data_IF_387946170748
#
_entry.id   IF_387946170748
#
_cell.length_a   1.000
_cell.length_b   1.000
_cell.length_c   1.000
_cell.angle_alpha   90.00
_cell.angle_beta   90.00
_cell.angle_gamma   90.00
#
_symmetry.space_group_name_H-M   'P 1'
#
loop_
_entity.id
_entity.type
_entity.pdbx_description
1 polymer ?
#
# COMPACT_ATOMS: atom_id res chain seq x y z
N UNK A 1 -14.99 55.68 -3.44
CA UNK A 1 -16.06 54.28 -4.01
C UNK A 1 -17.17 54.13 -4.23
N UNK A 2 -17.73 53.52 -5.12
CA UNK A 2 -17.54 52.25 -6.03
C UNK A 2 -17.17 53.22 -7.63
N UNK A 3 -17.27 52.36 -8.79
CA UNK A 3 -16.87 52.67 -10.11
C UNK A 3 -16.91 51.70 -10.87
N UNK A 4 -18.10 51.75 -11.67
CA UNK A 4 -18.15 50.19 -12.02
C UNK A 4 -18.46 50.89 -13.93
N UNK A 5 -18.13 50.91 -15.23
CA UNK A 5 -17.78 51.17 -16.49
C UNK A 5 -18.79 49.71 -17.31
N UNK A 6 -19.23 50.66 -18.02
CA UNK A 6 -20.01 49.48 -19.34
C UNK A 6 -19.95 50.62 -20.81
N UNK A 7 -20.01 49.56 -21.58
CA UNK A 7 -20.53 49.22 -23.10
C UNK A 7 -19.23 50.11 -24.01
N UNK A 8 -18.30 49.12 -24.66
CA UNK A 8 -19.18 48.37 -26.36
C UNK A 8 -19.59 49.59 -27.21
N UNK A 9 -18.50 49.49 -28.06
CA UNK A 9 -19.01 49.91 -29.82
C UNK A 9 -18.24 48.82 -30.54
N UNK A 10 -18.57 48.33 -31.46
CA UNK A 10 -18.62 47.39 -32.75
C UNK A 10 -18.28 48.17 -33.83
N UNK A 11 -17.21 47.49 -34.89
CA UNK A 11 -16.70 48.29 -35.94
C UNK A 11 -16.09 47.04 -36.73
N UNK A 12 -16.73 46.70 -38.23
CA UNK A 12 -15.78 45.58 -38.99
C UNK A 12 -15.11 45.62 -39.85
N UNK A 13 -14.66 44.61 -40.70
CA UNK A 13 -14.49 44.81 -42.26
C UNK A 13 -12.68 45.57 -42.66
N UNK A 14 -12.45 45.01 -43.51
CA UNK A 14 -11.77 43.82 -43.98
C UNK A 14 -10.99 43.95 -45.22
N UNK A 15 -9.75 43.16 -45.75
CA UNK A 15 -9.10 42.84 -46.90
C UNK A 15 -7.54 42.82 -47.12
N UNK A 16 -6.69 41.73 -47.16
CA UNK A 16 -6.01 41.62 -48.11
C UNK A 16 -4.44 42.55 -48.54
N UNK A 17 -3.29 42.07 -48.54
CA UNK A 17 -2.34 41.38 -49.31
C UNK A 17 -1.18 40.96 -48.88
N UNK A 18 -0.82 39.72 -49.24
CA UNK A 18 0.41 39.16 -49.65
C UNK A 18 1.77 39.08 -49.03
N UNK A 19 2.82 38.60 -48.55
CA UNK A 19 3.77 37.78 -49.08
C UNK A 19 5.46 38.04 -48.75
N UNK A 20 5.73 36.64 -48.03
CA UNK A 20 6.62 36.23 -47.69
C UNK A 20 8.18 36.63 -46.84
N UNK A 21 8.40 35.37 -46.40
CA UNK A 21 9.74 34.90 -45.48
C UNK A 21 10.46 35.17 -44.81
N UNK A 22 10.03 34.47 -43.23
CA UNK A 22 11.24 33.47 -43.17
C UNK A 22 10.28 32.39 -42.44
N UNK A 23 11.02 31.28 -42.32
CA UNK A 23 11.24 29.96 -41.45
C UNK A 23 11.79 30.31 -39.87
N UNK A 24 11.10 29.96 -38.88
CA UNK A 24 11.61 29.65 -37.32
C UNK A 24 10.34 28.54 -37.29
N UNK A 25 11.07 27.43 -37.76
CA UNK A 25 10.29 26.27 -37.21
C UNK A 25 11.45 25.99 -35.85
N UNK A 26 10.41 26.10 -35.00
CA UNK A 26 10.69 25.65 -33.24
C UNK A 26 9.41 24.93 -33.10
N UNK A 27 8.54 23.99 -33.60
CA UNK A 27 7.82 22.62 -33.52
C UNK A 27 8.56 21.38 -33.41
N UNK A 28 8.35 20.86 -31.65
CA UNK A 28 8.21 19.78 -31.64
C UNK A 28 7.56 18.91 -31.99
N UNK A 29 7.77 18.03 -33.31
CA UNK A 29 7.23 17.22 -34.01
C UNK A 29 7.14 16.09 -33.16
N UNK A 30 5.95 15.53 -32.42
CA UNK A 30 5.45 14.47 -31.64
C UNK A 30 5.24 13.60 -33.07
N UNK A 31 6.25 12.61 -33.15
CA UNK A 31 6.12 11.38 -33.97
C UNK A 31 4.86 10.21 -33.17
N UNK A 32 3.73 9.70 -33.89
CA UNK A 32 2.81 8.95 -33.37
C UNK A 32 3.26 8.29 -32.42
N UNK A 33 4.55 7.52 -32.72
CA UNK A 33 4.61 6.27 -32.04
C UNK A 33 5.58 6.77 -30.72
N UNK A 34 5.99 7.93 -30.00
CA UNK A 34 6.90 9.03 -28.98
C UNK A 34 7.89 8.70 -29.47
N UNK A 35 8.98 8.12 -30.31
CA UNK A 35 9.95 8.11 -30.86
C UNK A 35 10.65 9.40 -31.73
N UNK A 36 11.94 9.81 -31.19
CA UNK A 36 12.22 10.89 -32.26
C UNK A 36 13.03 10.27 -33.20
N UNK A 37 13.74 10.98 -33.96
CA UNK A 37 14.74 10.81 -35.30
C UNK A 37 15.59 10.18 -34.89
N UNK A 38 16.29 10.06 -33.70
CA UNK A 38 17.42 9.58 -33.38
C UNK A 38 16.77 7.76 -32.66
N UNK A 39 15.61 7.47 -32.87
CA UNK A 39 15.22 6.23 -32.16
C UNK A 39 15.06 6.31 -30.80
N UNK A 40 15.38 7.72 -30.14
CA UNK A 40 14.73 7.42 -28.71
C UNK A 40 13.21 7.93 -28.45
N UNK A 41 13.27 6.88 -27.52
CA UNK A 41 11.40 6.75 -26.90
C UNK A 41 11.61 7.83 -25.13
N UNK A 42 10.29 8.41 -25.47
CA UNK A 42 10.25 9.26 -23.76
C UNK A 42 9.12 8.81 -23.79
N UNK A 43 9.30 8.71 -22.27
CA UNK A 43 7.88 7.98 -21.37
C UNK A 43 8.13 8.97 -20.35
N UNK A 44 6.58 8.95 -20.44
CA UNK A 44 6.06 10.03 -18.78
C UNK A 44 5.18 8.68 -17.78
N UNK A 45 6.04 8.85 -16.39
CA UNK A 45 5.51 8.14 -15.49
C UNK A 45 5.87 9.04 -14.77
N UNK A 46 4.62 8.36 -13.09
CA UNK A 46 4.61 9.51 -12.45
C UNK A 46 5.15 8.30 -10.99
N UNK A 47 5.44 9.39 -9.84
CA UNK A 47 6.34 8.30 -8.87
C UNK A 47 7.16 9.23 -8.21
N UNK A 48 7.46 10.17 -9.00
CA UNK A 48 8.57 11.41 -8.51
C UNK A 48 8.75 11.74 -7.25
N UNK A 49 9.30 12.03 -5.98
CA UNK A 49 8.65 12.31 -4.92
C UNK A 49 8.87 13.96 -4.51
N UNK A 50 7.84 14.23 -3.87
CA UNK A 50 7.46 15.84 -4.01
C UNK A 50 8.66 16.71 -3.26
N UNK A 51 8.82 18.08 -3.43
CA UNK A 51 10.13 18.42 -3.36
C UNK A 51 9.82 18.69 -1.60
N UNK A 52 9.28 18.31 -0.78
CA UNK A 52 9.02 18.35 0.33
C UNK A 52 9.90 17.20 0.96
N UNK A 53 10.46 16.60 0.15
CA UNK A 53 10.93 14.60 0.24
C UNK A 53 12.52 15.20 -0.61
N UNK A 54 13.48 15.83 0.22
CA UNK A 54 14.55 16.00 -0.73
C UNK A 54 15.82 14.76 -0.88
N UNK A 55 15.32 14.40 0.30
CA UNK A 55 16.52 12.82 -0.01
C UNK A 55 16.06 11.76 -0.66
N UNK A 56 14.58 11.55 -1.29
CA UNK A 56 13.91 10.78 -1.58
C UNK A 56 14.03 11.03 -3.16
N UNK A 57 13.61 12.40 -3.33
CA UNK A 57 13.68 13.24 -4.57
C UNK A 57 14.93 12.77 -5.33
N UNK A 58 15.96 13.58 -4.26
CA UNK A 58 17.46 13.60 -5.14
C UNK A 58 17.83 11.64 -5.45
N UNK A 59 17.42 11.27 -4.57
CA UNK A 59 17.74 9.46 -5.33
C UNK A 59 17.17 9.14 -6.17
N UNK A 60 15.57 9.56 -6.43
CA UNK A 60 15.05 8.93 -7.79
C UNK A 60 15.71 9.59 -8.75
N UNK A 61 16.05 10.80 -8.41
CA UNK A 61 16.42 11.92 -9.71
C UNK A 61 17.74 11.45 -10.25
N UNK A 62 18.97 10.57 -9.15
CA UNK A 62 19.91 9.87 -9.63
C UNK A 62 19.59 8.62 -10.15
N UNK A 63 18.71 8.11 -10.10
CA UNK A 63 17.99 6.23 -10.46
C UNK A 63 17.59 7.10 -11.83
N UNK A 64 16.95 8.23 -12.12
CA UNK A 64 16.53 8.39 -13.68
C UNK A 64 17.76 8.66 -14.53
N UNK A 65 18.72 9.54 -14.08
CA UNK A 65 20.19 9.61 -14.34
C UNK A 65 21.00 8.07 -15.13
N UNK A 66 21.35 7.37 -13.56
CA UNK A 66 21.54 6.03 -13.95
C UNK A 66 21.00 5.12 -15.24
N UNK A 67 19.42 5.27 -14.99
CA UNK A 67 19.01 4.16 -15.84
C UNK A 67 19.16 4.68 -17.29
N UNK A 68 19.46 6.27 -17.48
CA UNK A 68 19.54 6.84 -19.03
C UNK A 68 20.59 6.74 -19.54
N UNK A 69 21.62 6.45 -18.51
CA UNK A 69 22.70 6.18 -18.84
C UNK A 69 23.00 5.15 -19.21
N UNK A 70 22.44 3.69 -18.75
CA UNK A 70 22.69 2.40 -19.06
C UNK A 70 21.24 2.15 -20.07
N UNK A 71 20.40 2.66 -20.66
CA UNK A 71 19.33 2.62 -21.82
C UNK A 71 19.38 3.75 -22.59
N UNK A 72 20.39 4.59 -23.66
CA UNK A 72 20.33 5.78 -23.80
C UNK A 72 19.22 6.02 -25.32
N UNK A 73 18.57 4.68 -25.60
CA UNK A 73 17.49 5.26 -26.19
C UNK A 73 16.12 5.20 -25.45
N UNK A 74 16.24 5.73 -24.28
CA UNK A 74 14.72 5.80 -23.01
C UNK A 74 15.30 7.20 -22.64
N UNK A 75 14.50 7.76 -22.63
CA UNK A 75 14.35 9.04 -21.75
C UNK A 75 12.49 9.38 -20.57
N UNK A 76 13.18 9.40 -19.62
CA UNK A 76 12.26 9.69 -18.55
C UNK A 76 11.67 11.13 -18.21
N UNK A 77 10.43 10.76 -18.22
CA UNK A 77 9.81 12.32 -18.15
C UNK A 77 8.64 11.73 -17.27
N UNK A 78 9.50 11.89 -15.88
CA UNK A 78 8.95 12.13 -14.19
C UNK A 78 8.17 12.78 -13.81
N UNK A 79 6.34 12.75 -13.67
CA UNK A 79 5.70 13.19 -12.84
C UNK A 79 6.15 13.27 -11.38
N UNK A 80 5.73 14.26 -10.96
CA UNK A 80 5.89 14.31 -9.29
C UNK A 80 4.19 13.80 -8.78
N UNK A 81 4.14 12.71 -7.70
CA UNK A 81 3.47 12.30 -6.87
C UNK A 81 3.01 11.05 -7.39
N UNK A 82 2.14 10.02 -7.16
CA UNK A 82 1.54 9.13 -7.49
C UNK A 82 0.19 9.50 -8.00
N UNK A 83 -0.44 8.32 -8.72
CA UNK A 83 -1.72 9.04 -8.48
C UNK A 83 -3.09 9.34 -7.85
N UNK A 84 -3.68 10.07 -8.01
CA UNK A 84 -4.60 10.39 -7.07
C UNK A 84 -6.38 9.91 -7.83
N UNK A 85 -6.30 9.13 -6.73
CA UNK A 85 -8.18 8.19 -7.39
C UNK A 85 -9.07 9.21 -7.79
N UNK A 86 -8.99 10.37 -7.04
CA UNK A 86 -10.08 11.47 -6.92
C UNK A 86 -9.91 12.05 -8.74
N UNK A 87 -8.69 12.55 -9.00
CA UNK A 87 -8.64 13.07 -10.43
C UNK A 87 -8.32 11.60 -11.59
N UNK A 88 -7.96 10.55 -11.17
CA UNK A 88 -7.44 9.67 -11.94
C UNK A 88 -8.66 9.23 -13.06
N UNK A 89 -9.90 9.25 -12.99
CA UNK A 89 -10.84 8.96 -14.32
C UNK A 89 -11.03 10.34 -14.84
N UNK A 90 -10.95 11.60 -14.34
CA UNK A 90 -11.14 13.08 -15.35
C UNK A 90 -9.66 13.09 -16.16
N UNK A 91 -7.95 12.81 -15.60
CA UNK A 91 -6.76 12.44 -16.29
C UNK A 91 -6.98 11.85 -17.34
N UNK A 92 -7.96 10.70 -16.98
CA UNK A 92 -8.24 9.56 -18.38
C UNK A 92 -8.45 10.24 -19.01
N UNK A 93 -9.90 10.39 -19.08
CA UNK A 93 -10.91 10.82 -19.66
C UNK A 93 -10.87 12.07 -20.69
N UNK A 94 -9.77 12.91 -20.07
CA UNK A 94 -9.03 13.98 -20.79
C UNK A 94 -7.90 13.52 -21.64
N UNK A 95 -7.28 12.68 -21.35
CA UNK A 95 -6.02 11.90 -22.01
C UNK A 95 -4.93 12.53 -21.88
N UNK A 96 -4.86 12.97 -20.56
CA UNK A 96 -3.69 12.89 -19.65
C UNK A 96 -3.12 12.19 -18.68
N UNK A 97 -3.23 11.01 -18.87
CA UNK A 97 -2.74 9.83 -18.09
C UNK A 97 -1.47 9.69 -18.94
N UNK A 98 -0.34 9.51 -17.95
CA UNK A 98 1.00 8.90 -17.74
C UNK A 98 0.98 7.76 -19.14
N UNK A 99 2.49 7.58 -19.16
CA UNK A 99 2.58 6.27 -20.39
C UNK A 99 2.58 5.14 -19.63
N UNK A 100 3.13 5.28 -18.36
CA UNK A 100 3.39 4.35 -17.55
C UNK A 100 2.92 5.14 -15.98
N UNK A 101 1.97 4.59 -14.98
CA UNK A 101 0.86 4.76 -14.12
C UNK A 101 0.60 3.95 -13.37
N UNK A 102 1.37 4.57 -11.81
CA UNK A 102 0.94 4.02 -10.42
C UNK A 102 -0.10 3.42 -10.25
N UNK A 103 -0.71 2.28 -9.61
CA UNK A 103 -2.45 1.59 -9.31
C UNK A 103 -1.67 1.45 -7.74
N UNK A 104 -2.88 1.49 -6.71
CA UNK A 104 -3.13 0.58 -5.95
C UNK A 104 -3.94 -0.28 -6.15
N UNK A 105 -3.66 -1.92 -5.61
CA UNK A 105 -4.29 -2.96 -5.96
C UNK A 105 -5.85 -2.96 -6.28
N UNK A 106 -6.59 -2.13 -5.63
CA UNK A 106 -7.41 -1.76 -5.20
C UNK A 106 -8.25 -1.05 -6.57
N UNK A 107 -7.26 -0.90 -7.26
CA UNK A 107 -7.94 -0.20 -8.95
C UNK A 107 -7.72 -1.16 -10.15
N UNK A 108 -6.46 -1.71 -10.09
CA UNK A 108 -6.68 -2.61 -11.35
C UNK A 108 -8.23 -3.62 -11.80
N UNK A 109 -8.14 -4.07 -10.82
CA UNK A 109 -9.88 -5.10 -11.78
C UNK A 109 -10.41 -3.94 -12.28
N UNK A 110 -11.30 -2.71 -11.58
CA UNK A 110 -12.32 -1.92 -12.25
C UNK A 110 -11.58 -1.25 -13.77
N UNK A 111 -10.22 -0.65 -13.88
CA UNK A 111 -9.52 -0.60 -15.06
C UNK A 111 -9.55 -1.17 -15.90
N UNK A 112 -8.99 -2.75 -15.86
CA UNK A 112 -8.92 -3.66 -16.60
C UNK A 112 -10.32 -3.82 -17.54
N UNK A 113 -11.48 -4.24 -16.37
CA UNK A 113 -12.86 -3.89 -17.01
C UNK A 113 -13.58 -3.43 -18.08
N UNK A 114 -12.82 -1.74 -17.92
CA UNK A 114 -13.16 -0.42 -18.30
C UNK A 114 -12.01 -0.23 -19.61
N UNK A 115 -11.33 -1.50 -20.10
CA UNK A 115 -10.36 -1.07 -20.93
C UNK A 115 -9.45 -0.30 -20.92
N UNK A 116 -9.24 0.81 -19.64
CA UNK A 116 -8.18 1.60 -19.05
C UNK A 116 -6.88 1.17 -18.82
N UNK A 117 -6.06 0.12 -19.17
CA UNK A 117 -5.04 -0.49 -19.27
C UNK A 117 -4.49 -0.92 -20.27
N UNK A 118 -3.71 -0.93 -21.33
CA UNK A 118 -2.87 -1.98 -22.11
C UNK A 118 -2.70 -3.13 -21.91
N UNK A 119 -3.62 -4.06 -22.91
CA UNK A 119 -2.33 -5.73 -22.83
C UNK A 119 -1.21 -5.39 -22.66
N UNK A 120 -0.31 -6.36 -21.89
CA UNK A 120 1.06 -6.55 -22.09
C UNK A 120 1.88 -7.29 -22.51
N UNK A 121 0.74 -8.76 -22.21
CA UNK A 121 0.82 -9.75 -22.65
C UNK A 121 2.34 -10.64 -23.30
N UNK A 122 2.21 -10.12 -24.59
CA UNK A 122 3.32 -10.08 -25.65
C UNK A 122 4.54 -9.24 -24.92
N UNK A 123 4.86 -8.58 -24.17
CA UNK A 123 5.73 -7.88 -24.02
C UNK A 123 6.64 -8.30 -22.53
N UNK A 124 5.94 -9.08 -21.61
CA UNK A 124 6.37 -9.36 -20.20
C UNK A 124 7.35 -10.32 -19.98
N UNK A 125 7.13 -11.31 -21.24
CA UNK A 125 8.53 -12.56 -21.43
C UNK A 125 9.85 -12.04 -21.38
N UNK A 126 9.86 -11.08 -21.38
CA UNK A 126 11.45 -10.41 -22.13
C UNK A 126 11.81 -9.75 -20.45
N UNK A 127 11.18 -9.61 -19.37
CA UNK A 127 11.37 -8.67 -17.96
C UNK A 127 12.14 -9.77 -17.11
N UNK A 128 13.06 -9.92 -16.72
CA UNK A 128 13.98 -10.35 -15.82
C UNK A 128 12.85 -10.68 -14.26
N UNK A 129 13.00 -11.83 -14.24
CA UNK A 129 12.67 -12.53 -12.91
C UNK A 129 10.67 -12.54 -13.08
N UNK A 130 10.23 -11.96 -14.15
CA UNK A 130 8.87 -11.99 -14.19
C UNK A 130 7.97 -13.68 -13.95
N UNK A 131 8.48 -14.94 -14.37
CA UNK A 131 8.07 -15.68 -13.86
C UNK A 131 8.38 -16.34 -12.32
N UNK A 132 8.89 -15.58 -11.74
CA UNK A 132 9.20 -15.57 -10.56
C UNK A 132 8.41 -14.63 -9.29
N UNK A 133 7.72 -13.75 -9.74
CA UNK A 133 6.58 -12.82 -9.31
C UNK A 133 5.62 -13.27 -8.88
N UNK A 134 5.31 -13.33 -7.68
CA UNK A 134 4.03 -13.87 -6.52
C UNK A 134 2.87 -14.05 -7.31
N UNK A 135 2.23 -14.69 -7.84
CA UNK A 135 1.19 -15.22 -8.73
C UNK A 135 -0.18 -14.52 -8.01
N UNK A 136 -0.04 -14.22 -6.84
CA UNK A 136 -1.17 -14.18 -6.13
C UNK A 136 -1.19 -12.36 -6.25
N UNK A 137 0.16 -11.85 -6.86
CA UNK A 137 0.09 -10.25 -6.83
C UNK A 137 -0.11 -10.20 -8.25
N UNK A 138 0.71 -10.54 -9.15
CA UNK A 138 0.46 -10.65 -10.53
C UNK A 138 -1.27 -10.87 -10.71
N UNK A 139 -2.26 -11.81 -10.26
CA UNK A 139 -3.37 -11.81 -10.48
C UNK A 139 -4.39 -10.70 -10.39
N UNK A 140 -3.50 -9.44 -9.47
CA UNK A 140 -3.91 -8.47 -9.05
C UNK A 140 -4.02 -7.20 -10.15
N UNK A 141 -3.02 -8.00 -11.58
CA UNK A 141 -2.78 -6.83 -12.58
C UNK A 141 -3.80 -7.61 -14.08
N UNK A 142 -4.04 -9.35 -13.55
CA UNK A 142 -4.96 -10.18 -14.56
C UNK A 142 -6.29 -9.67 -15.58
N UNK A 143 -6.87 -9.97 -16.37
CA UNK A 143 -8.03 -10.14 -16.50
C UNK A 143 -8.72 -11.64 -16.20
N UNK A 144 -9.73 -11.82 -16.01
CA UNK A 144 -10.14 -13.27 -16.13
C UNK A 144 -9.68 -14.20 -16.72
N UNK A 145 -9.20 -13.66 -18.52
CA UNK A 145 -8.01 -14.23 -19.38
C UNK A 145 -7.25 -14.75 -19.09
N UNK A 146 -6.96 -13.99 -18.24
CA UNK A 146 -5.10 -14.36 -18.13
C UNK A 146 -4.19 -13.23 -18.51
N UNK A 147 -5.02 -11.94 -19.47
CA UNK A 147 -3.85 -10.77 -20.49
C UNK A 147 -3.34 -9.92 -18.90
N UNK A 148 -2.17 -9.86 -19.26
CA UNK A 148 -1.84 -9.28 -17.92
C UNK A 148 -2.06 -7.89 -18.74
N UNK A 149 -1.78 -6.64 -17.42
CA UNK A 149 -2.01 -5.21 -17.67
C UNK A 149 -0.94 -4.11 -17.09
N UNK A 150 -0.31 -4.65 -16.10
CA UNK A 150 0.30 -4.05 -14.98
C UNK A 150 1.80 -4.73 -13.72
N UNK A 151 2.21 -4.52 -13.51
CA UNK A 151 3.20 -5.76 -12.88
C UNK A 151 3.11 -5.12 -11.34
N UNK A 152 2.74 -5.86 -10.57
CA UNK A 152 2.91 -4.92 -8.88
C UNK A 152 4.66 -5.06 -8.76
N UNK A 153 4.81 -4.17 -7.68
CA UNK A 153 6.00 -3.36 -7.35
C UNK A 153 6.18 -2.96 -5.56
N UNK A 154 4.90 -2.88 -5.23
CA UNK A 154 5.33 -3.03 -3.75
C UNK A 154 3.71 -3.95 -3.32
N UNK A 155 3.90 -4.64 -1.81
CA UNK A 155 2.99 -5.44 -1.15
C UNK A 155 3.19 -4.68 0.50
N UNK A 156 2.01 -4.64 0.92
CA UNK A 156 2.26 -4.97 2.19
C UNK A 156 1.11 -5.87 2.88
N UNK A 157 1.34 -6.37 4.00
CA UNK A 157 0.40 -7.16 4.96
C UNK A 157 0.93 -6.67 6.28
N UNK A 158 -0.64 -6.49 6.90
CA UNK A 158 -0.63 -6.29 8.60
C UNK A 158 -0.10 -7.63 9.68
N UNK A 159 0.93 -7.33 10.51
CA UNK A 159 1.36 -8.09 11.33
C UNK A 159 0.71 -7.68 12.84
N UNK A 160 1.39 -8.85 13.47
CA UNK A 160 1.40 -8.97 14.94
C UNK A 160 2.59 -7.84 15.54
N UNK A 161 2.75 -6.77 15.79
CA UNK A 161 4.60 -6.34 16.36
C UNK A 161 4.00 -6.10 17.99
N UNK A 162 5.23 -6.58 18.88
CA UNK A 162 5.32 -6.89 20.17
C UNK A 162 6.45 -6.66 20.68
N UNK A 163 6.82 -6.75 21.68
CA UNK A 163 7.23 -5.66 22.24
C UNK A 163 8.34 -7.40 23.58
N UNK A 164 9.03 -7.21 22.75
CA UNK A 164 10.32 -8.85 23.15
C UNK A 164 10.57 -8.46 24.90
N UNK A 165 10.82 -7.81 25.24
CA UNK A 165 10.68 -7.75 26.65
C UNK A 165 9.77 -7.59 27.35
N UNK A 166 9.03 -6.92 27.19
CA UNK A 166 7.48 -7.20 27.84
C UNK A 166 7.12 -9.08 28.00
N UNK A 167 7.41 -9.58 26.49
CA UNK A 167 6.95 -10.78 26.75
C UNK A 167 8.19 -11.88 27.96
N UNK A 168 8.85 -11.26 27.74
CA UNK A 168 10.33 -12.14 28.83
C UNK A 168 9.48 -11.82 29.86
N UNK A 169 9.87 -10.49 30.44
CA UNK A 169 8.82 -10.51 31.61
C UNK A 169 7.54 -10.94 32.30
N UNK A 170 6.93 -10.78 31.49
CA UNK A 170 5.98 -11.60 31.64
C UNK A 170 5.42 -13.53 31.50
N UNK A 171 6.81 -13.91 31.39
CA UNK A 171 7.16 -15.16 31.23
C UNK A 171 6.82 -16.35 29.89
N UNK A 172 6.64 -14.94 28.77
CA UNK A 172 6.37 -15.90 27.22
C UNK A 172 7.71 -15.79 26.89
N UNK A 173 7.63 -16.80 25.73
CA UNK A 173 8.76 -16.60 24.92
C UNK A 173 8.37 -16.05 23.86
N UNK A 174 9.18 -14.96 23.63
CA UNK A 174 9.09 -13.88 22.33
C UNK A 174 9.78 -14.74 21.02
N UNK A 175 9.98 -15.98 21.20
CA UNK A 175 10.32 -16.58 19.46
C UNK A 175 9.26 -17.36 18.98
N UNK A 176 8.00 -17.03 20.45
CA UNK A 176 7.36 -18.32 20.02
C UNK A 176 5.65 -17.10 19.95
N UNK A 177 5.72 -15.91 19.38
CA UNK A 177 4.99 -15.40 19.31
C UNK A 177 3.28 -15.91 19.12
N UNK A 178 1.93 -15.50 19.56
CA UNK A 178 0.78 -15.59 19.26
C UNK A 178 0.55 -15.42 17.56
N UNK A 179 -0.28 -16.69 17.60
CA UNK A 179 -0.98 -17.47 16.27
C UNK A 179 -2.11 -17.28 16.37
N UNK A 180 -3.04 -17.28 17.04
CA UNK A 180 -4.00 -16.93 17.32
C UNK A 180 -4.57 -16.23 18.13
N UNK A 181 -5.97 -15.86 17.65
CA UNK A 181 -6.29 -14.72 19.04
C UNK A 181 -6.74 -14.59 20.36
N UNK A 182 -6.72 -16.27 20.32
CA UNK A 182 -7.13 -16.87 21.61
C UNK A 182 -5.98 -16.59 22.67
N UNK A 183 -4.98 -16.96 22.09
CA UNK A 183 -3.21 -16.76 22.36
C UNK A 183 -2.94 -15.45 22.48
N UNK A 184 -3.42 -14.52 21.64
CA UNK A 184 -3.00 -12.82 21.97
C UNK A 184 -3.89 -12.39 22.94
N UNK A 185 -5.31 -12.98 23.45
CA UNK A 185 -5.89 -12.05 24.60
C UNK A 185 -5.23 -13.32 25.71
N UNK A 186 -4.42 -13.99 25.78
CA UNK A 186 -3.91 -14.70 27.07
C UNK A 186 -2.57 -14.11 26.95
N UNK A 187 -1.73 -13.82 26.16
CA UNK A 187 -0.64 -13.11 26.37
C UNK A 187 -0.62 -11.70 26.65
N UNK A 188 -1.90 -10.96 26.19
CA UNK A 188 -2.53 -9.63 26.59
C UNK A 188 -2.60 -9.21 27.88
N UNK A 189 -3.69 -10.48 28.67
CA UNK A 189 -3.86 -10.52 29.95
C UNK A 189 -2.63 -10.44 31.15
N UNK A 190 -1.32 -11.43 30.55
CA UNK A 190 -0.17 -11.81 31.44
C UNK A 190 0.52 -10.42 31.10
N UNK A 191 0.57 -10.03 29.78
CA UNK A 191 1.55 -8.63 29.87
C UNK A 191 0.97 -7.47 30.88
N UNK A 192 -0.45 -7.25 30.83
CA UNK A 192 -1.21 -6.17 31.42
C UNK A 192 -0.83 -6.45 32.67
N UNK A 193 -1.24 -8.17 33.68
CA UNK A 193 -1.14 -8.13 34.75
C UNK A 193 0.72 -7.82 35.28
N UNK A 194 1.44 -7.53 34.79
CA UNK A 194 2.72 -7.25 35.06
C UNK A 194 2.70 -5.98 36.05
N UNK A 195 1.55 -5.20 35.77
CA UNK A 195 1.39 -3.63 36.19
C UNK A 195 1.86 -2.31 35.53
N UNK A 196 2.12 -1.63 36.30
CA UNK A 196 2.98 -0.27 36.15
C UNK A 196 2.49 0.19 35.23
N UNK A 197 1.40 0.54 34.74
CA UNK A 197 0.61 0.89 33.70
C UNK A 197 1.03 0.02 31.79
N UNK A 198 1.57 -1.31 32.30
CA UNK A 198 1.33 -1.88 31.36
C UNK A 198 0.27 -2.59 30.33
N UNK A 199 0.44 -2.30 29.23
CA UNK A 199 -1.05 -2.24 28.38
C UNK A 199 -0.71 -3.06 27.56
N UNK A 200 -1.72 -4.83 28.02
CA UNK A 200 -1.12 -5.84 26.97
C UNK A 200 -1.38 -6.54 25.58
N UNK A 201 -2.10 -5.65 24.71
CA UNK A 201 -2.91 -5.09 23.67
C UNK A 201 -3.98 -3.81 22.90
N UNK A 202 -3.01 -3.30 22.06
CA UNK A 202 -4.01 -2.04 22.03
C UNK A 202 -4.35 -1.84 20.25
N UNK A 203 -5.42 -1.10 19.94
CA UNK A 203 -5.47 -0.65 18.73
C UNK A 203 -6.37 0.79 18.59
N UNK A 204 -5.94 1.31 16.93
CA UNK A 204 -5.96 2.62 17.08
C UNK A 204 -7.26 2.63 16.66
N UNK A 205 -8.40 3.69 16.62
CA UNK A 205 -9.53 3.56 16.39
C UNK A 205 -9.99 4.85 15.83
N UNK A 206 -8.81 5.76 15.07
CA UNK A 206 -9.15 7.16 14.45
C UNK A 206 -9.50 7.24 12.76
N UNK A 207 -9.89 7.85 12.35
CA UNK A 207 -9.41 8.45 11.22
C UNK A 207 -9.21 7.30 10.22
N UNK A 208 -10.29 6.42 9.82
CA UNK A 208 -10.24 5.26 9.19
C UNK A 208 -9.60 4.17 9.39
N UNK A 209 -9.00 4.55 10.39
CA UNK A 209 -7.62 2.96 10.61
C UNK A 209 -7.95 2.00 11.67
N UNK A 210 -9.51 2.65 12.36
CA UNK A 210 -10.17 1.55 13.26
C UNK A 210 -10.72 0.27 12.24
N UNK A 211 -11.85 1.22 10.99
CA UNK A 211 -12.32 -0.15 9.79
C UNK A 211 -11.67 -0.29 9.06
N UNK A 212 -9.74 0.18 8.81
CA UNK A 212 -8.42 -0.58 8.02
C UNK A 212 -8.45 -1.78 8.79
N UNK A 213 -8.13 -1.54 10.27
CA UNK A 213 -7.92 -2.26 11.10
C UNK A 213 -8.93 -3.57 11.69
N UNK A 214 -10.18 -3.02 11.54
CA UNK A 214 -11.62 -4.26 12.13
C UNK A 214 -12.04 -5.14 10.25
N UNK A 215 -11.52 -4.21 9.37
CA UNK A 215 -11.40 -5.23 8.35
C UNK A 215 -10.33 -6.28 8.21
N UNK A 216 -9.30 -5.88 8.57
CA UNK A 216 -7.99 -7.22 9.03
C UNK A 216 -8.42 -7.92 9.58
N UNK A 217 -8.76 -7.35 10.92
CA UNK A 217 -9.86 -8.64 11.80
C UNK A 217 -10.96 -9.53 11.22
N UNK A 218 -12.00 -8.77 10.88
CA UNK A 218 -12.62 -9.89 9.93
C UNK A 218 -12.13 -10.75 9.18
N UNK A 219 -11.16 -10.54 8.39
CA UNK A 219 -10.67 -11.45 7.31
C UNK A 219 -9.52 -12.71 7.95
N UNK A 220 -8.87 -11.79 9.26
CA UNK A 220 -8.22 -13.30 9.91
C UNK A 220 -8.84 -14.10 10.61
N UNK A 221 -10.41 -13.95 11.26
CA UNK A 221 -10.80 -14.83 11.82
C UNK A 221 -11.85 -15.52 10.36
N UNK A 222 -11.31 -15.64 8.96
CA UNK A 222 -12.14 -16.38 7.87
C UNK A 222 -13.48 -15.36 7.27
N UNK A 223 -13.61 -13.93 7.82
CA UNK A 223 -15.03 -13.22 6.85
C UNK A 223 -14.46 -12.71 5.93
N UNK A 224 -15.72 -11.75 5.27
CA UNK A 224 -15.26 -10.76 4.43
C UNK A 224 -16.35 -9.56 5.14
N UNK A 225 -15.41 -8.60 4.34
CA UNK A 225 -16.10 -7.16 4.52
C UNK A 225 -17.43 -7.08 3.29
N UNK A 226 -16.53 -7.29 1.95
CA UNK A 226 -17.87 -7.64 1.35
C UNK A 226 -17.45 -8.20 -0.16
N UNK A 227 -18.69 -8.54 -0.26
CA UNK A 227 -18.48 -9.89 -1.41
C UNK A 227 -19.49 -9.32 -2.85
N UNK A 228 -18.45 -9.68 -4.08
CA UNK A 228 -19.36 -9.30 -5.36
C UNK A 228 -19.89 -10.62 -5.95
N UNK A 229 -21.18 -10.33 -6.54
CA UNK A 229 -21.56 -11.16 -7.21
C UNK A 229 -22.62 -10.79 -8.60
N UNK A 230 -22.22 -11.07 -9.25
CA UNK A 230 -22.75 -10.59 -11.08
C UNK A 230 -22.11 -8.96 -11.10
N UNK A 231 -21.32 -8.72 -10.47
CA UNK A 231 -21.04 -7.23 -10.86
C UNK A 231 -21.75 -6.16 -9.70
N UNK A 232 -21.97 -6.37 -8.44
CA UNK A 232 -22.57 -6.09 -7.60
C UNK A 232 -22.00 -6.30 -6.30
N UNK A 233 -21.61 -5.30 -6.25
CA UNK A 233 -21.08 -5.83 -4.34
C UNK A 233 -22.34 -5.10 -3.36
N UNK A 234 -21.69 -5.84 -1.77
CA UNK A 234 -22.44 -6.00 -1.12
C UNK A 234 -22.15 -6.07 0.39
N UNK A 235 -22.62 -5.66 1.39
CA UNK A 235 -21.38 -5.57 2.85
C UNK A 235 -21.54 -6.95 2.93
N UNK A 236 -20.25 -7.39 3.87
CA UNK A 236 -20.32 -9.10 4.24
C UNK A 236 -19.73 -9.18 5.71
N UNK A 237 -19.57 -8.42 6.39
CA UNK A 237 -19.37 -8.45 7.45
C UNK A 237 -19.66 -7.78 8.87
N UNK A 238 -21.49 -7.80 8.64
CA UNK A 238 -22.76 -8.39 9.44
C UNK A 238 -22.83 -9.52 9.51
N UNK A 239 -22.08 -10.67 9.83
CA UNK A 239 -22.18 -11.89 9.91
C UNK A 239 -21.28 -12.42 11.32
N UNK A 240 -21.32 -13.35 11.35
CA UNK A 240 -20.68 -14.72 12.77
C UNK A 240 -19.30 -13.83 12.68
N UNK A 241 -18.58 -14.03 11.79
CA UNK A 241 -17.21 -13.65 11.72
C UNK A 241 -16.89 -12.15 12.10
N UNK A 242 -17.74 -11.32 11.59
CA UNK A 242 -17.62 -9.70 12.09
C UNK A 242 -18.04 -9.62 13.83
N UNK A 243 -18.95 -10.42 14.57
CA UNK A 243 -19.31 -10.67 15.81
C UNK A 243 -18.17 -11.17 16.41
N UNK A 244 -17.42 -12.11 15.87
CA UNK A 244 -16.25 -12.81 16.56
C UNK A 244 -15.18 -11.63 16.50
N UNK A 245 -14.80 -11.10 15.69
CA UNK A 245 -13.99 -10.14 16.02
C UNK A 245 -14.21 -8.82 17.12
N UNK A 246 -15.10 -8.24 17.08
CA UNK A 246 -15.84 -7.04 17.44
C UNK A 246 -15.81 -7.91 19.17
N UNK A 247 -16.19 -9.11 19.31
CA UNK A 247 -16.21 -9.81 21.12
C UNK A 247 -15.27 -9.73 21.04
N UNK A 248 -14.11 -10.72 20.42
CA UNK A 248 -12.59 -10.33 20.70
C UNK A 248 -11.98 -9.03 21.54
N UNK A 249 -12.10 -7.82 20.83
CA UNK A 249 -12.16 -6.68 21.43
C UNK A 249 -12.89 -6.07 22.63
N UNK A 250 -13.98 -6.54 22.42
CA UNK A 250 -15.00 -5.97 23.50
C UNK A 250 -14.11 -6.82 24.80
N UNK A 251 -14.18 -7.83 25.02
CA UNK A 251 -13.70 -9.26 25.81
C UNK A 251 -12.49 -8.60 26.30
N UNK A 252 -11.08 -8.06 25.35
CA UNK A 252 -10.13 -7.71 26.27
C UNK A 252 -10.54 -6.46 26.27
N UNK A 253 -11.11 -5.41 25.89
CA UNK A 253 -11.26 -3.85 26.48
C UNK A 253 -12.15 -4.19 27.93
N UNK A 254 -13.32 -5.27 28.26
CA UNK A 254 -14.05 -4.74 29.70
C UNK A 254 -13.96 -5.74 30.07
N UNK A 255 -13.96 -7.10 29.92
CA UNK A 255 -13.81 -8.22 30.64
C UNK A 255 -12.31 -8.40 31.29
N UNK A 256 -11.17 -8.51 30.39
CA UNK A 256 -9.94 -8.47 30.84
C UNK A 256 -9.54 -7.53 31.06
N UNK A 257 -9.53 -6.30 30.45
CA UNK A 257 -9.00 -4.93 30.54
C UNK A 257 -7.66 -4.78 30.48
N UNK A 258 -7.46 -5.54 29.28
CA UNK A 258 -6.01 -5.78 28.65
C UNK A 258 -5.42 -5.16 27.58
N UNK A 259 -6.69 -3.84 27.42
CA UNK A 259 -6.86 -3.26 26.37
C UNK A 259 -6.33 -1.28 26.99
N UNK A 260 -5.98 -1.06 28.23
CA UNK A 260 -5.37 0.30 28.53
C UNK A 260 -6.63 0.87 28.85
N UNK A 261 -7.23 2.08 29.63
CA UNK A 261 -8.27 2.96 30.12
C UNK A 261 -8.86 3.78 28.55
N UNK A 262 -7.26 4.57 28.37
CA UNK A 262 -7.73 5.33 27.01
C UNK A 262 -7.96 4.32 25.92
N UNK A 263 -8.79 4.98 25.03
CA UNK A 263 -9.54 4.46 23.83
C UNK A 263 -9.30 5.92 22.85
N UNK A 264 -9.86 5.64 21.34
CA UNK A 264 -10.23 6.20 20.65
C UNK A 264 -8.47 7.10 20.36
N UNK A 265 -7.62 5.44 20.25
CA UNK A 265 -5.92 5.73 20.06
C UNK A 265 -5.69 6.22 18.52
N UNK A 266 -5.26 7.28 18.18
CA UNK A 266 -4.18 7.56 16.76
C UNK A 266 -3.21 6.44 16.84
N UNK A 267 -2.39 6.19 15.67
CA UNK A 267 -0.88 5.35 15.32
C UNK A 267 0.43 6.32 15.50
N UNK A 268 0.12 7.28 16.31
CA UNK A 268 0.50 8.34 16.81
C UNK A 268 1.28 7.29 18.51
N UNK A 269 -0.34 7.64 18.92
CA UNK A 269 -0.65 6.78 20.66
C UNK A 269 -0.02 5.63 20.95
N UNK A 270 -0.28 4.80 19.66
CA UNK A 270 0.51 3.64 19.83
C UNK A 270 1.77 3.04 19.65
N UNK A 271 2.16 3.99 19.11
CA UNK A 271 3.67 4.07 18.69
C UNK A 271 4.54 4.60 20.08
N UNK A 272 3.84 5.91 20.39
CA UNK A 272 4.72 6.58 21.61
C UNK A 272 4.01 5.42 23.01
N UNK A 273 3.05 4.13 22.93
CA UNK A 273 3.00 3.71 24.05
C UNK A 273 4.11 2.35 23.89
N UNK A 274 3.95 2.04 22.74
CA UNK A 274 5.46 0.42 22.21
C UNK A 274 6.28 1.51 22.03
N UNK A 275 7.04 2.62 22.09
CA UNK A 275 8.38 3.32 22.37
C UNK A 275 8.62 3.51 23.82
N UNK A 276 7.65 4.06 24.81
CA UNK A 276 8.07 3.82 25.63
C UNK A 276 7.93 2.81 26.78
N UNK A 277 7.88 1.70 26.06
CA UNK A 277 7.95 0.18 26.63
C UNK A 277 6.66 -0.31 27.57
N UNK A 278 5.49 0.56 27.64
CA UNK A 278 4.28 0.21 28.11
C UNK A 278 3.32 -0.72 27.16
N UNK A 279 3.40 -0.72 25.83
CA UNK A 279 2.30 -1.41 24.99
C UNK A 279 3.15 -2.45 24.76
N UNK A 280 2.80 -4.01 25.20
CA UNK A 280 2.69 -5.41 24.76
C UNK A 280 2.93 -5.68 23.48
N UNK A 281 1.91 -5.65 22.72
CA UNK A 281 1.07 -6.06 21.45
C UNK A 281 -0.05 -4.83 20.57
N UNK A 282 0.09 -4.74 19.37
CA UNK A 282 -0.60 -4.45 18.61
C UNK A 282 -0.83 -4.87 17.22
N UNK A 283 -1.87 -4.22 16.26
CA UNK A 283 -1.96 -4.68 15.08
C UNK A 283 -0.83 -3.56 14.22
N UNK A 284 -0.20 -3.80 13.53
CA UNK A 284 0.87 -2.96 12.68
C UNK A 284 1.63 -3.74 11.33
N UNK A 285 1.74 -2.84 10.45
CA UNK A 285 2.63 -2.70 9.41
C UNK A 285 4.41 -3.10 9.87
N UNK A 286 5.14 -3.27 9.19
CA UNK A 286 6.97 -3.25 9.90
C UNK A 286 7.36 -2.05 9.61
N UNK A 287 6.73 -1.06 8.84
CA UNK A 287 6.75 0.29 8.81
C UNK A 287 6.66 1.05 10.00
N UNK A 288 6.06 -0.05 11.22
CA UNK A 288 6.21 0.91 12.46
C UNK A 288 7.39 0.52 13.47
N UNK A 289 8.28 -0.37 12.95
CA UNK A 289 9.49 -0.62 13.56
C UNK A 289 10.66 0.85 13.38
N UNK A 290 10.99 0.61 12.41
CA UNK A 290 11.49 2.47 12.16
C UNK A 290 11.25 3.61 12.90
N UNK A 291 10.07 3.49 12.86
CA UNK A 291 9.30 4.80 12.97
C UNK A 291 9.66 4.66 14.58
N UNK A 292 9.35 3.70 15.16
CA UNK A 292 9.25 3.57 16.83
C UNK A 292 10.90 4.02 17.19
N UNK A 293 11.32 2.90 16.61
CA UNK A 293 13.35 3.03 17.09
C UNK A 293 13.78 4.49 16.93
N UNK A 294 13.79 5.29 15.70
CA UNK A 294 13.92 6.22 15.41
C UNK A 294 13.01 8.25 16.22
N UNK A 295 12.24 7.52 16.42
CA UNK A 295 11.32 8.71 17.39
C UNK A 295 11.47 8.26 18.93
N UNK A 296 11.55 7.31 19.33
CA UNK A 296 11.32 7.03 21.55
C UNK A 296 13.10 6.36 21.50
N UNK A 297 13.87 6.70 19.96
CA UNK A 297 15.55 6.30 20.58
C UNK A 297 15.73 4.63 21.25
N UNK A 298 15.09 3.79 20.20
CA UNK A 298 14.92 2.24 21.00
C UNK A 298 16.14 1.55 19.62
N UNK A 299 16.01 0.15 20.04
CA UNK A 299 16.59 -0.83 19.82
C UNK A 299 16.01 -1.50 18.68
N UNK A 300 16.18 -1.84 17.30
CA UNK A 300 15.66 -2.48 16.92
C UNK A 300 15.27 -4.37 17.37
N UNK A 301 16.14 -4.70 18.34
CA UNK A 301 16.32 -6.00 19.10
C UNK A 301 15.36 -6.14 19.94
N UNK A 302 14.92 -5.31 20.43
CA UNK A 302 13.56 -4.61 21.55
C UNK A 302 12.22 -5.31 20.68
N UNK A 303 11.82 -5.13 19.25
CA UNK A 303 10.82 -5.70 18.82
C UNK A 303 11.12 -6.99 17.66
N UNK A 304 9.96 -7.26 18.00
CA UNK A 304 9.58 -8.70 17.13
C UNK A 304 8.08 -8.66 16.42
N UNK A 305 8.02 -9.19 15.12
CA UNK A 305 6.67 -9.11 14.68
C UNK A 305 6.38 -9.86 13.90
N UNK A 306 5.01 -10.83 13.70
CA UNK A 306 4.98 -11.97 13.52
C UNK A 306 3.82 -11.89 12.22
N UNK A 307 2.91 -12.80 11.49
CA UNK A 307 1.98 -12.34 10.98
C UNK A 307 0.62 -12.86 11.80
N UNK A 308 -0.21 -11.88 10.94
CA UNK A 308 -1.67 -11.33 11.64
C UNK A 308 -2.23 -13.15 12.09
N UNK A 309 -3.04 -12.68 13.87
CA UNK A 309 -2.95 -14.11 14.02
C UNK A 309 -4.52 -14.55 13.42
N UNK A 310 -4.71 -15.82 12.69
CA UNK A 310 -5.91 -16.23 12.27
C UNK A 310 -5.36 -16.55 11.01
N UNK A 311 -6.02 -16.80 9.93
CA UNK A 311 -5.64 -17.97 8.67
C UNK A 311 -5.77 -16.79 7.25
N UNK A 312 -6.34 -15.35 7.47
CA UNK A 312 -6.10 -14.27 6.62
C UNK A 312 -5.58 -13.13 7.08
N UNK A 313 -4.75 -11.95 6.36
CA UNK A 313 -4.45 -10.72 6.32
C UNK A 313 -5.01 -9.77 5.68
N UNK A 314 -5.04 -8.58 6.04
CA UNK A 314 -5.53 -7.36 4.93
C UNK A 314 -3.68 -7.41 4.29
N UNK A 315 -3.93 -7.15 3.21
CA UNK A 315 -3.18 -7.41 1.86
C UNK A 315 -3.35 -5.96 1.45
N UNK A 316 -2.31 -5.07 0.87
CA UNK A 316 -2.45 -3.97 0.04
C UNK A 316 -0.97 -3.75 -1.28
N UNK A 317 -1.02 -2.60 -1.86
CA UNK A 317 0.43 -2.78 -2.66
C UNK A 317 -0.20 -1.80 -3.48
N UNK A 318 1.27 -1.96 -4.34
CA UNK A 318 0.59 -0.71 -5.33
C UNK A 318 1.68 -1.52 -6.66
N UNK A 319 1.15 -0.99 -7.86
CA UNK A 319 1.93 -1.59 -9.03
C UNK A 319 2.27 -0.52 -10.30
N UNK A 320 2.51 -0.87 -11.68
CA UNK A 320 2.37 0.55 -12.37
C UNK A 320 1.49 -0.74 -13.89
N UNK A 321 0.50 0.17 -13.77
CA UNK A 321 -0.21 -0.26 -15.38
C UNK A 321 0.22 0.50 -16.60
N UNK A 322 -0.61 0.57 -18.09
CA UNK A 322 0.09 0.90 -18.46
C UNK A 322 -0.88 1.63 -19.43
N UNK A 323 -0.75 2.48 -20.23
CA UNK A 323 -1.95 3.69 -20.81
C UNK A 323 -1.91 3.12 -22.02
N UNK A 324 -3.49 2.78 -22.44
CA UNK A 324 -4.34 1.57 -23.43
C UNK A 324 -4.07 2.24 -24.79
N UNK A 325 -3.36 3.86 -24.22
CA UNK A 325 -3.04 4.64 -25.59
C UNK A 325 -1.32 4.93 -26.18
N UNK A 326 -0.34 4.37 -25.29
CA UNK A 326 0.80 4.15 -25.47
C UNK A 326 1.29 2.73 -26.74
N UNK A 327 2.51 3.45 -27.24
CA UNK A 327 3.12 2.36 -28.05
C UNK A 327 3.63 1.68 -27.99
N UNK A 328 3.42 0.34 -28.53
CA UNK A 328 4.01 -0.70 -28.30
C UNK A 328 6.08 -0.42 -28.15
N UNK A 329 6.56 0.77 -28.40
CA UNK A 329 7.88 0.94 -28.25
C UNK A 329 7.84 1.64 -26.97
N UNK A 330 6.61 2.55 -26.63
CA UNK A 330 6.41 2.92 -24.93
C UNK A 330 6.21 1.64 -23.80
N UNK A 331 5.23 1.10 -23.96
CA UNK A 331 5.18 -0.21 -23.42
C UNK A 331 6.30 -0.66 -23.22
N UNK A 332 7.56 -1.26 -24.51
CA UNK A 332 9.28 -1.63 -23.71
C UNK A 332 9.50 -1.26 -23.09
N UNK A 333 9.83 0.54 -23.16
CA UNK A 333 10.35 1.09 -22.28
C UNK A 333 10.14 1.79 -20.82
N UNK A 334 8.70 0.93 -21.08
CA UNK A 334 8.11 1.69 -19.46
C UNK A 334 8.30 0.12 -18.57
N UNK A 335 8.48 -0.69 -19.05
CA UNK A 335 8.75 -2.30 -18.86
C UNK A 335 10.30 -2.10 -18.44
N UNK A 336 10.86 -1.52 -19.19
CA UNK A 336 12.71 -1.77 -18.73
C UNK A 336 12.23 -0.84 -17.22
N UNK A 337 11.57 0.39 -17.67
CA UNK A 337 11.76 1.19 -16.13
C UNK A 337 11.35 0.73 -14.94
N UNK A 338 10.05 0.05 -15.43
CA UNK A 338 9.38 -0.43 -13.97
C UNK A 338 10.38 -1.47 -13.40
N UNK A 339 11.18 -2.60 -14.75
CA UNK A 339 11.96 -3.52 -14.14
C UNK A 339 13.06 -3.32 -13.45
N UNK A 340 13.24 -2.16 -13.80
CA UNK A 340 15.01 -1.43 -12.98
C UNK A 340 14.69 -0.71 -12.27
N UNK A 341 13.77 0.13 -11.96
CA UNK A 341 13.41 0.54 -10.68
C UNK A 341 12.73 0.09 -9.59
N UNK A 342 11.56 -0.32 -9.97
CA UNK A 342 10.33 -1.24 -8.94
C UNK A 342 10.15 -2.38 -8.70
N UNK A 343 10.64 -2.51 -9.77
CA UNK A 343 10.47 -4.84 -9.68
C UNK A 343 11.63 -5.36 -8.39
N UNK A 344 12.13 -4.05 -8.09
CA UNK A 344 13.28 -4.46 -6.76
C UNK A 344 13.93 -5.96 -7.29
N UNK A 345 14.45 -6.36 -8.17
CA UNK A 345 15.41 -7.81 -8.76
C UNK A 345 16.47 -8.04 -8.09
N UNK A 346 16.83 -9.03 -7.76
CA UNK A 346 18.47 -9.34 -6.75
C UNK A 346 19.31 -8.38 -7.32
N UNK A 347 19.30 -8.42 -8.64
CA UNK A 347 20.57 -7.27 -8.60
C UNK A 347 20.63 -5.76 -8.33
N UNK A 348 19.09 -5.14 -8.41
CA UNK A 348 19.00 -3.46 -7.82
C UNK A 348 18.73 -3.45 -6.66
N UNK A 349 18.18 -4.83 -5.61
CA UNK A 349 18.18 -5.15 -3.97
C UNK A 349 19.64 -5.07 -3.86
N UNK A 350 20.63 -5.13 -4.26
CA UNK A 350 21.79 -5.08 -3.95
C UNK A 350 22.95 -3.67 -3.89
N UNK A 351 22.09 -3.32 -4.98
CA UNK A 351 22.36 -2.25 -5.36
C UNK A 351 21.56 -1.14 -4.01
N UNK A 352 20.33 -1.13 -4.27
CA UNK A 352 19.79 -0.51 -2.82
C UNK A 352 19.74 -0.63 -1.60
N UNK A 353 20.31 -2.20 -1.17
CA UNK A 353 20.72 -2.55 0.29
C UNK A 353 22.14 -1.82 0.69
N UNK A 354 22.92 -1.44 -0.35
CA UNK A 354 24.13 -1.01 -0.40
C UNK A 354 23.96 0.38 -0.11
N UNK A 355 23.23 1.39 -0.81
CA UNK A 355 22.56 2.71 -0.43
C UNK A 355 22.03 2.99 0.66
N UNK A 356 21.11 2.05 1.19
CA UNK A 356 20.17 1.93 2.78
C UNK A 356 21.28 1.74 3.41
N UNK A 357 22.00 1.05 2.89
CA UNK A 357 23.18 0.66 4.41
C UNK A 357 24.32 1.70 4.63
N UNK A 358 24.44 2.57 3.97
CA UNK A 358 25.53 3.87 3.73
C UNK A 358 24.55 5.18 4.40
N UNK A 359 23.32 4.92 3.81
CA UNK A 359 22.44 6.29 4.85
C UNK A 359 21.89 5.38 6.29
N UNK A 360 21.96 4.64 6.78
CA UNK A 360 21.96 4.01 8.29
C UNK A 360 20.52 3.67 8.11
N UNK A 361 19.46 3.57 6.84
CA UNK A 361 18.54 2.86 6.55
C UNK A 361 18.53 1.70 7.23
N UNK A 362 17.82 0.97 8.26
CA UNK A 362 17.16 -0.57 8.60
C UNK A 362 17.02 -1.49 7.01
N UNK A 363 17.87 -2.52 7.27
CA UNK A 363 17.62 -3.18 6.32
C UNK A 363 17.97 -4.93 7.04
N UNK A 364 16.69 -5.40 6.20
CA UNK A 364 16.03 -7.08 7.37
C UNK A 364 15.19 -6.85 8.08
N UNK A 365 14.55 -6.00 8.11
CA UNK A 365 12.97 -5.48 8.15
C UNK A 365 12.56 -6.52 7.68
N UNK A 366 10.97 -7.28 7.95
CA UNK A 366 9.99 -8.28 7.57
C UNK A 366 9.84 -7.81 6.06
N UNK A 367 10.33 -7.85 4.83
CA UNK A 367 9.26 -7.22 4.12
C UNK A 367 8.18 -8.32 3.14
N UNK A 368 7.25 -7.45 2.78
CA UNK A 368 6.36 -9.24 2.04
C UNK A 368 7.09 -9.35 0.69
N UNK A 369 6.95 -10.81 0.45
CA UNK A 369 8.15 -11.06 -0.64
C UNK A 369 6.85 -11.05 -2.33
N UNK A 370 7.67 -10.02 -2.99
CA UNK A 370 7.20 -9.91 -4.04
C UNK A 370 7.55 -10.67 -5.20
N UNK A 371 8.51 -11.41 -5.32
CA UNK A 371 9.28 -12.73 -5.41
C UNK A 371 8.82 -13.98 -4.99
N UNK A 372 8.65 -15.18 -5.64
CA UNK A 372 8.85 -15.96 -5.13
C UNK A 372 10.54 -17.20 -5.61
N UNK A 373 10.71 -18.75 -5.03
CA UNK A 373 11.26 -19.55 -5.80
C UNK A 373 13.05 -18.72 -6.17
N UNK A 374 13.80 -19.27 -6.66
CA UNK A 374 14.90 -18.16 -7.14
C UNK A 374 15.25 -16.52 -6.54
N UNK A 375 14.58 -16.35 -7.37
CA UNK A 375 14.96 -14.32 -7.29
C UNK A 375 14.79 -14.57 -5.47
N UNK A 376 13.59 -15.07 -5.16
CA UNK A 376 13.33 -14.31 -3.58
C UNK A 376 14.70 -14.73 -2.52
N UNK A 377 15.14 -15.99 -3.11
CA UNK A 377 16.29 -16.64 -2.65
C UNK A 377 17.44 -15.81 -2.35
N UNK A 378 17.76 -15.19 -3.64
CA UNK A 378 19.01 -14.43 -3.65
C UNK A 378 18.33 -13.00 -3.32
N UNK A 379 17.51 -12.48 -3.44
CA UNK A 379 16.98 -11.01 -2.15
C UNK A 379 17.28 -11.44 -1.07
N UNK A 380 16.78 -12.92 0.09
CA UNK A 380 16.70 -13.24 1.41
C UNK A 380 18.89 -13.32 1.47
N UNK A 381 18.83 -13.65 0.64
CA UNK A 381 20.84 -13.60 0.57
C UNK A 381 21.58 -12.46 0.89
N UNK A 382 21.20 -11.45 -0.06
CA UNK A 382 21.18 -9.96 0.32
C UNK A 382 21.04 -9.06 1.30
N UNK A 383 19.43 -9.58 1.23
CA UNK A 383 19.18 -9.16 3.07
C UNK A 383 19.88 -9.44 4.15
N UNK A 384 20.01 -10.37 4.37
CA UNK A 384 21.12 -11.23 4.79
C UNK A 384 22.46 -10.61 5.68
N UNK A 385 23.29 -10.29 4.43
CA UNK A 385 24.41 -10.10 3.90
C UNK A 385 24.47 -8.46 4.25
N UNK A 386 23.73 -7.95 3.88
CA UNK A 386 23.71 -6.39 4.30
C UNK A 386 22.73 -5.79 5.71
N UNK A 387 21.87 -6.76 6.30
CA UNK A 387 21.37 -7.03 7.57
C UNK A 387 21.95 -5.79 8.92
N UNK A 388 21.10 -4.82 8.84
CA UNK A 388 21.65 -3.87 10.50
C UNK A 388 20.49 -4.13 11.12
N UNK A 389 19.34 -4.90 11.60
CA UNK A 389 18.46 -5.16 12.28
C UNK A 389 18.04 -6.72 12.64
N UNK A 390 17.99 -7.22 13.86
CA UNK A 390 17.47 -8.12 14.01
C UNK A 390 16.64 -9.23 13.56
N UNK A 391 17.48 -9.94 11.86
CA UNK A 391 16.25 -10.16 11.32
C UNK A 391 15.16 -11.43 12.10
N UNK A 392 16.08 -12.65 12.84
CA UNK A 392 15.78 -13.39 13.23
C UNK A 392 14.12 -12.85 14.32
N UNK A 393 13.94 -11.77 14.80
CA UNK A 393 12.63 -11.30 15.66
C UNK A 393 11.63 -11.37 14.36
N UNK A 394 12.05 -11.36 13.07
CA UNK A 394 10.91 -11.08 12.14
C UNK A 394 10.55 -12.55 11.75
N UNK A 395 11.76 -13.48 11.76
CA UNK A 395 11.81 -14.49 11.07
C UNK A 395 9.62 -15.23 11.36
N UNK A 396 9.38 -15.35 12.50
CA UNK A 396 7.97 -15.52 12.21
C UNK A 396 6.89 -14.95 11.45
N UNK A 397 6.79 -13.70 11.29
CA UNK A 397 6.10 -13.15 10.34
C UNK A 397 6.56 -13.14 8.65
N UNK A 398 7.59 -13.80 8.19
CA UNK A 398 8.43 -14.67 7.08
C UNK A 398 7.64 -16.12 6.66
N UNK A 399 7.90 -16.73 7.80
CA UNK A 399 7.18 -17.95 7.87
C UNK A 399 6.15 -18.45 7.36
N UNK A 400 5.06 -17.37 8.21
CA UNK A 400 3.84 -17.31 8.59
C UNK A 400 3.10 -16.75 7.76
N UNK A 401 3.29 -15.67 7.28
CA UNK A 401 2.30 -14.89 6.07
C UNK A 401 2.40 -15.28 4.92
N UNK A 402 3.70 -16.08 4.58
CA UNK A 402 3.95 -16.77 3.28
C UNK A 402 2.62 -18.25 3.13
N UNK A 403 1.83 -18.66 4.20
CA UNK A 403 0.53 -19.13 4.81
C UNK A 403 -0.63 -18.51 4.74
N UNK A 404 -0.82 -17.29 4.87
CA UNK A 404 -1.83 -16.54 4.85
C UNK A 404 -2.67 -16.35 3.99
N UNK A 405 -4.31 -16.73 3.71
CA UNK A 405 -4.48 -16.19 2.50
C UNK A 405 -4.55 -14.37 2.74
N UNK A 406 -3.99 -13.61 1.71
CA UNK A 406 -4.06 -12.14 1.67
C UNK A 406 -4.79 -11.68 0.90
N UNK A 407 -6.13 -10.83 1.52
CA UNK A 407 -7.07 -10.43 1.36
C UNK A 407 -7.19 -8.89 0.98
N UNK A 408 -7.19 -8.54 -0.64
CA UNK A 408 -7.04 -7.10 -1.13
C UNK A 408 -8.16 -6.11 -0.21
N UNK A 409 -8.04 -4.83 0.16
CA UNK A 409 -9.28 -4.27 0.44
C UNK A 409 -10.29 -3.93 -0.29
N UNK A 410 -11.85 -3.78 0.12
CA UNK A 410 -12.79 -3.79 -0.48
C UNK A 410 -13.30 -2.80 -1.34
N UNK A 411 -13.81 -2.60 -2.68
CA UNK A 411 -14.05 -1.40 -3.30
C UNK A 411 -14.87 -0.51 -2.21
N UNK A 412 -14.69 0.64 -2.70
CA UNK A 412 -14.62 2.35 -1.83
C UNK A 412 -14.11 2.10 -0.33
N UNK A 413 -13.13 1.53 -0.58
CA UNK A 413 -12.13 1.04 1.22
C UNK A 413 -12.65 2.14 2.26
N UNK A 414 -11.51 3.26 1.81
CA UNK A 414 -11.91 4.72 2.75
C UNK A 414 -13.08 4.37 3.31
N UNK A 415 -14.57 4.95 2.54
CA UNK A 415 -15.61 4.96 2.76
C UNK A 415 -15.95 3.93 3.59
N UNK A 416 -15.61 2.84 3.38
CA UNK A 416 -16.26 1.74 3.79
C UNK A 416 -15.39 1.94 5.99
N UNK A 417 -14.26 1.90 5.44
CA UNK A 417 -13.51 1.94 6.46
C UNK A 417 -14.17 3.14 7.76
N UNK A 418 -14.49 4.68 7.86
CA UNK A 418 -15.10 5.40 7.98
C UNK A 418 -16.51 4.80 8.92
N UNK A 419 -17.26 3.87 8.12
CA UNK A 419 -18.08 3.46 8.75
C UNK A 419 -17.71 2.49 9.57
N UNK A 420 -16.73 1.52 9.76
CA UNK A 420 -16.36 0.32 10.75
C UNK A 420 -15.77 0.97 11.63
N UNK A 421 -14.86 2.06 11.49
CA UNK A 421 -14.94 2.94 12.94
C UNK A 421 -15.54 3.42 13.89
N UNK A 422 -16.74 3.17 13.42
CA UNK A 422 -17.59 3.90 14.18
C UNK A 422 -18.12 2.83 14.96
N UNK A 423 -18.33 1.84 14.29
CA UNK A 423 -18.26 0.26 15.00
C UNK A 423 -17.31 -0.48 16.20
N UNK A 424 -16.27 -0.21 15.59
CA UNK A 424 -15.08 -0.48 16.56
C UNK A 424 -15.37 0.45 17.76
N UNK A 425 -14.95 2.14 17.13
CA UNK A 425 -15.38 2.83 18.02
C UNK A 425 -16.29 2.35 19.28
N UNK A 426 -17.46 2.32 18.72
CA UNK A 426 -18.48 2.19 19.76
C UNK A 426 -18.39 1.07 21.09
N UNK A 427 -18.03 -0.30 20.12
CA UNK A 427 -17.28 -1.43 20.88
C UNK A 427 -16.47 -1.04 22.18
N UNK A 428 -15.67 -0.06 21.99
CA UNK A 428 -14.05 0.13 22.89
C UNK A 428 -14.45 1.12 23.50
N UNK A 429 -15.96 1.62 23.39
CA UNK A 429 -15.54 3.10 23.97
C UNK A 429 -17.38 3.26 25.22
N UNK A 430 -18.07 1.62 24.81
CA UNK A 430 -19.31 1.58 25.44
C UNK A 430 -19.27 0.16 25.98
N UNK A 431 -19.33 -0.37 26.68
CA UNK A 431 -19.18 -1.78 27.75
C UNK A 431 -20.87 -2.62 27.49
N UNK A 432 -21.51 -1.59 27.00
CA UNK A 432 -23.02 -2.55 26.73
C UNK A 432 -23.43 -2.07 25.36
N UNK A 433 -22.12 -2.46 24.63
CA UNK A 433 -22.70 -2.13 22.70
C UNK A 433 -23.04 -3.15 22.78
N UNK A 434 -23.94 -3.43 21.23
CA UNK A 434 -24.86 -4.13 20.81
C UNK A 434 -24.16 -4.22 19.90
N UNK A 435 -23.99 -5.23 19.57
CA UNK A 435 -22.43 -5.90 18.25
C UNK A 435 -23.85 -5.62 17.26
N UNK A 436 -24.39 -6.72 17.23
CA UNK A 436 -25.38 -7.36 16.37
C UNK A 436 -26.02 -6.34 15.91
N UNK A 437 -26.46 -5.33 16.59
CA UNK A 437 -26.98 -3.96 16.18
C UNK A 437 -26.54 -3.01 15.52
N UNK A 438 -25.34 -2.85 15.79
CA UNK A 438 -23.99 -2.02 15.65
C UNK A 438 -23.93 -2.68 13.79
N UNK A 439 -23.49 -3.86 13.28
CA UNK A 439 -23.09 -4.53 12.52
C UNK A 439 -24.08 -4.23 11.58
N UNK A 440 -25.73 -4.61 11.78
CA UNK A 440 -26.47 -4.62 11.18
C UNK A 440 -26.97 -3.06 10.43
N UNK A 441 -26.55 -2.19 11.31
CA UNK A 441 -26.57 -0.76 10.90
C UNK A 441 -25.57 -0.06 10.12
N UNK A 442 -24.72 -0.56 10.37
CA UNK A 442 -23.18 -0.23 9.40
C UNK A 442 -23.50 -1.01 8.11
N UNK A 443 -23.54 -2.24 8.15
CA UNK A 443 -23.84 -3.11 6.70
C UNK A 443 -24.88 -2.29 5.65
N UNK A 444 -26.20 -1.34 6.09
CA UNK A 444 -27.17 -0.55 5.60
C UNK A 444 -26.04 0.28 5.01
N UNK A 445 -25.66 1.30 5.35
CA UNK A 445 -24.69 2.17 5.17
C UNK A 445 -23.55 1.75 4.18
N UNK A 446 -23.15 0.72 3.92
CA UNK A 446 -22.01 -0.17 3.52
C UNK A 446 -22.71 -0.49 1.95
N UNK A 447 -23.79 -0.98 2.53
CA UNK A 447 -24.20 -1.12 0.65
C UNK A 447 -24.95 0.12 -0.18
N UNK A 448 -25.16 1.10 0.75
CA UNK A 448 -25.13 2.21 -0.43
C UNK A 448 -24.17 3.13 -0.76
N UNK A 449 -23.04 3.00 -0.25
CA UNK A 449 -21.91 2.76 -0.54
C UNK A 449 -21.64 2.31 -1.63
N UNK A 450 -21.10 0.47 -1.46
CA UNK A 450 -20.81 -0.09 -2.27
C UNK A 450 -21.57 -0.18 -3.61
N UNK A 451 -22.74 0.36 -3.76
CA UNK A 451 -24.00 0.52 -4.74
C UNK A 451 -23.15 1.13 -5.89
N UNK A 452 -22.49 2.02 -5.59
CA UNK A 452 -21.30 3.14 -6.61
C UNK A 452 -20.01 1.86 -7.22
N UNK A 453 -19.68 1.10 -6.44
CA UNK A 453 -18.48 0.22 -7.01
C UNK A 453 -18.64 -0.31 -8.16
N UNK A 454 -18.55 -0.37 -9.49
CA UNK A 454 -18.98 -0.30 -10.75
C UNK A 454 -17.36 -1.86 -11.24
#
# INVERSE_FOLDING_TARGET
MPGISRRQVLGSATAVALSAALTACGGSGSSPSGVDKNGVVTISVNGMPAKTQAVDRKNFLEDVKAFEKSHPKIKIDAREGQMDPKTFAAKLAGGQLEDVYYVYFTDPAGLIQRRQGADISAYVEDVPYFEDIDPALMKVFEDAGGRTYGLPTGNYSLGLLYNRALFTKAGLDPDKPPVTWAEVRAAAKRISALGDGTVGYADYSKNNQGGWHLTSWIYSVGGEVATERDGKWKAAFDSDAGHQALQALHDMRWTDRSMGTRQLLEIADVQKMMGSGKLGMYMAGPDNIPTIVKQFEREYEEYGLTALPGTATLGGGDGFMFNPKASPEKIRAGLQWVQWKYLRSPDREAVDSKRAKAAGVPIGLPQPRLFAGKAQAEIDRIHSRYANTPVRNYQPFVERNAQLETKVEPPNAQQLYTVLDGVMQSVLTKEDADIDALLAEAAKKADSILASAK
#
